data_IF_493164465933
#
_entry.id   IF_493164465933
#
_cell.length_a   1.000
_cell.length_b   1.000
_cell.length_c   1.000
_cell.angle_alpha   90.00
_cell.angle_beta   90.00
_cell.angle_gamma   90.00
#
_symmetry.space_group_name_H-M   'P 1'
#
loop_
_entity.id
_entity.type
_entity.pdbx_description
1 polymer ?
#
# COMPACT_ATOMS: atom_id res chain seq x y z
N UNK A 1 36.24 -10.23 4.97
CA UNK A 1 37.52 -10.64 6.41
C UNK A 1 37.66 -10.77 7.64
N UNK A 2 36.52 -9.92 8.26
CA UNK A 2 35.55 -9.59 9.12
C UNK A 2 35.42 -11.03 9.95
N UNK A 3 35.09 -11.97 9.05
CA UNK A 3 34.12 -12.82 9.63
C UNK A 3 34.95 -14.38 10.39
N UNK A 4 36.10 -14.40 9.08
CA UNK A 4 37.03 -15.13 9.72
C UNK A 4 37.62 -15.20 10.92
N UNK A 5 38.02 -13.96 11.64
CA UNK A 5 38.50 -13.35 12.42
C UNK A 5 37.62 -13.51 13.67
N UNK A 6 36.37 -13.03 13.44
CA UNK A 6 35.49 -13.09 14.59
C UNK A 6 34.63 -14.29 15.00
N UNK A 7 34.85 -15.30 13.81
CA UNK A 7 34.07 -16.32 13.97
C UNK A 7 32.67 -16.24 14.02
N UNK A 8 31.99 -14.73 13.78
CA UNK A 8 31.01 -14.64 13.46
C UNK A 8 29.91 -14.16 12.44
N UNK A 9 28.93 -14.65 12.29
CA UNK A 9 28.22 -14.06 11.12
C UNK A 9 27.87 -12.71 11.06
N UNK A 10 28.38 -11.90 9.60
CA UNK A 10 28.11 -10.52 9.43
C UNK A 10 26.43 -9.84 9.74
N UNK A 11 25.66 -10.81 10.01
CA UNK A 11 24.81 -10.88 9.82
C UNK A 11 23.53 -11.19 11.03
N UNK A 12 22.73 -11.00 11.90
CA UNK A 12 21.94 -11.90 12.75
C UNK A 12 20.66 -12.36 11.74
N UNK A 13 20.34 -12.06 10.59
CA UNK A 13 19.49 -12.96 10.18
C UNK A 13 19.38 -12.71 8.96
N UNK A 14 18.64 -13.70 8.28
CA UNK A 14 18.91 -14.34 6.64
C UNK A 14 17.07 -14.18 6.05
N UNK A 15 16.93 -13.48 5.42
CA UNK A 15 15.65 -13.89 4.71
C UNK A 15 15.98 -14.41 3.07
N UNK A 16 15.42 -15.72 3.42
CA UNK A 16 15.21 -15.86 2.15
C UNK A 16 13.85 -15.98 0.81
N UNK A 17 13.92 -15.66 -0.69
CA UNK A 17 12.79 -15.44 -1.04
C UNK A 17 13.09 -16.65 -2.51
N UNK A 18 11.65 -17.02 -2.87
CA UNK A 18 11.93 -17.86 -4.49
C UNK A 18 12.45 -17.12 -5.40
N UNK A 19 12.40 -18.04 -6.40
CA UNK A 19 12.78 -17.26 -8.00
C UNK A 19 11.72 -16.73 -8.56
N UNK A 20 12.12 -15.69 -9.40
CA UNK A 20 11.46 -14.98 -10.34
C UNK A 20 11.44 -15.80 -11.47
N UNK A 21 9.87 -16.33 -11.73
CA UNK A 21 9.61 -17.14 -12.87
C UNK A 21 8.68 -16.13 -14.35
N UNK A 22 8.82 -16.87 -15.53
CA UNK A 22 7.39 -16.46 -16.05
C UNK A 22 6.19 -16.17 -15.81
N UNK A 23 5.52 -15.47 -16.87
CA UNK A 23 3.67 -15.95 -16.29
C UNK A 23 3.28 -17.29 -16.23
N UNK A 24 3.87 -17.97 -17.19
CA UNK A 24 3.91 -19.70 -17.24
C UNK A 24 4.41 -20.58 -16.03
N UNK A 25 5.12 -19.78 -14.97
CA UNK A 25 5.50 -20.16 -13.92
C UNK A 25 6.94 -21.53 -14.43
N UNK A 26 7.58 -21.23 -15.80
CA UNK A 26 8.94 -21.41 -16.10
C UNK A 26 9.86 -20.27 -15.80
N UNK A 27 11.42 -21.12 -15.64
CA UNK A 27 12.32 -20.51 -15.27
C UNK A 27 12.61 -19.17 -16.35
N UNK A 28 13.17 -18.13 -16.42
CA UNK A 28 13.47 -17.41 -17.57
C UNK A 28 14.63 -17.72 -18.13
N UNK A 29 14.89 -17.47 -19.10
CA UNK A 29 16.05 -17.58 -20.01
C UNK A 29 16.16 -16.97 -21.30
N UNK A 30 17.36 -16.79 -21.38
CA UNK A 30 17.56 -15.26 -23.05
C UNK A 30 17.41 -16.02 -24.29
N UNK A 31 17.64 -17.90 -23.92
CA UNK A 31 17.73 -18.64 -25.10
C UNK A 31 16.21 -18.96 -25.58
N UNK A 32 15.02 -18.94 -24.05
CA UNK A 32 13.71 -19.21 -24.41
C UNK A 32 12.97 -17.37 -24.86
N UNK A 33 13.66 -16.52 -24.83
CA UNK A 33 12.85 -15.21 -25.05
C UNK A 33 12.07 -15.30 -24.27
N UNK A 34 11.49 -15.78 -22.65
CA UNK A 34 10.65 -15.22 -21.82
C UNK A 34 11.10 -14.43 -20.43
N UNK A 35 11.92 -13.56 -21.02
CA UNK A 35 13.27 -12.73 -19.68
C UNK A 35 12.12 -11.15 -19.75
N UNK A 36 11.25 -11.19 -18.72
CA UNK A 36 11.08 -9.90 -18.05
C UNK A 36 11.84 -9.05 -17.33
N UNK A 37 12.59 -7.98 -17.94
CA UNK A 37 13.76 -7.27 -17.45
C UNK A 37 13.35 -6.33 -16.71
N UNK A 38 13.82 -5.89 -15.69
CA UNK A 38 13.22 -4.79 -14.47
C UNK A 38 13.34 -3.70 -15.12
N UNK A 39 14.68 -3.49 -16.37
CA UNK A 39 14.28 -1.77 -17.56
C UNK A 39 13.31 -1.70 -18.21
N UNK A 40 12.39 -3.10 -18.93
CA UNK A 40 11.54 -2.69 -19.62
C UNK A 40 10.31 -2.75 -18.84
N UNK A 41 10.07 -3.33 -17.29
CA UNK A 41 9.21 -2.49 -16.81
C UNK A 41 9.49 -1.25 -16.42
N UNK A 42 10.14 -0.79 -16.13
CA UNK A 42 10.70 0.37 -15.94
C UNK A 42 9.72 1.67 -16.96
N UNK A 43 10.38 1.14 -17.75
CA UNK A 43 9.82 2.25 -19.13
C UNK A 43 8.34 2.10 -19.08
N UNK A 44 7.60 1.14 -19.49
CA UNK A 44 6.29 0.47 -19.69
C UNK A 44 5.49 1.07 -18.09
N UNK A 45 5.73 0.53 -17.18
CA UNK A 45 4.95 1.15 -15.80
C UNK A 45 5.76 1.83 -14.80
N UNK A 46 6.45 2.56 -14.65
CA UNK A 46 7.64 2.96 -13.61
C UNK A 46 7.71 2.02 -12.28
N UNK A 47 8.88 2.71 -11.77
CA UNK A 47 9.60 1.73 -10.86
C UNK A 47 8.05 1.43 -9.69
N UNK A 48 7.23 2.54 -9.24
CA UNK A 48 6.45 2.00 -8.24
C UNK A 48 5.28 0.80 -8.75
N UNK A 49 4.83 0.89 -9.70
CA UNK A 49 4.72 -0.36 -10.11
C UNK A 49 5.20 -2.17 -9.66
N UNK A 50 6.33 -1.97 -10.15
CA UNK A 50 7.37 -2.92 -9.86
C UNK A 50 7.70 -3.37 -8.68
N UNK A 51 7.85 -2.23 -7.53
CA UNK A 51 7.82 -2.11 -5.99
C UNK A 51 6.68 -3.04 -5.74
N UNK A 52 5.63 -2.21 -6.17
CA UNK A 52 4.13 -2.41 -5.59
C UNK A 52 3.80 -4.52 -6.07
N UNK A 53 4.57 -4.70 -6.83
CA UNK A 53 4.20 -6.30 -7.49
C UNK A 53 5.28 -6.99 -6.21
N UNK A 54 6.36 -6.36 -6.26
CA UNK A 54 7.06 -7.04 -5.56
C UNK A 54 7.10 -7.21 -3.85
N UNK A 55 6.10 -6.24 -3.03
CA UNK A 55 5.74 -6.15 -2.24
C UNK A 55 4.31 -7.32 -2.21
N UNK A 56 3.92 -7.15 -3.03
CA UNK A 56 2.18 -7.73 -2.71
C UNK A 56 2.34 -9.16 -3.31
N UNK A 57 3.48 -9.55 -3.82
CA UNK A 57 3.21 -10.84 -3.69
C UNK A 57 4.00 -11.46 -2.51
N UNK A 58 4.40 -13.12 -3.14
CA UNK A 58 4.02 -14.05 -1.78
C UNK A 58 5.47 -14.55 -1.86
N UNK A 59 6.54 -13.39 -1.84
CA UNK A 59 8.24 -13.97 -1.99
C UNK A 59 8.84 -15.06 -1.15
N UNK A 60 8.06 -15.39 -0.05
CA UNK A 60 8.78 -16.82 0.75
C UNK A 60 8.45 -17.65 -1.02
N UNK A 61 7.43 -18.24 -1.43
CA UNK A 61 7.13 -18.94 -2.49
C UNK A 61 7.85 -18.08 -4.28
N UNK A 62 7.86 -19.19 -5.14
CA UNK A 62 7.88 -18.66 -6.54
C UNK A 62 7.50 -17.45 -6.95
N UNK A 63 8.10 -16.41 -7.48
CA UNK A 63 6.81 -15.43 -8.06
C UNK A 63 6.50 -15.30 -9.35
N UNK A 64 6.06 -15.14 -10.24
CA UNK A 64 5.38 -14.76 -11.32
C UNK A 64 5.49 -13.48 -11.66
N UNK A 65 6.20 -13.14 -13.10
CA UNK A 65 6.05 -11.64 -13.48
C UNK A 65 5.55 -12.00 -15.20
N UNK A 66 4.77 -11.26 -15.65
CA UNK A 66 3.87 -11.24 -16.60
C UNK A 66 3.12 -9.96 -16.54
N UNK A 67 2.93 -9.45 -18.00
CA UNK A 67 2.03 -8.43 -18.20
C UNK A 67 0.66 -8.39 -17.54
N UNK A 68 -0.13 -9.62 -17.55
CA UNK A 68 -1.15 -9.13 -16.99
C UNK A 68 -1.51 -8.95 -15.65
N UNK A 69 -0.24 -9.74 -14.99
CA UNK A 69 0.12 -9.27 -13.39
C UNK A 69 0.93 -7.96 -13.33
N UNK A 70 1.67 -6.79 -14.22
CA UNK A 70 1.63 -6.02 -13.92
C UNK A 70 0.59 -4.80 -14.17
N UNK A 71 0.02 -5.45 -15.11
CA UNK A 71 -0.98 -4.76 -15.38
C UNK A 71 -2.07 -3.97 -13.91
N UNK A 72 -2.38 -5.73 -13.73
CA UNK A 72 -2.82 -5.65 -12.04
C UNK A 72 -3.07 -5.03 -10.90
N UNK A 73 -1.05 -4.89 -10.84
CA UNK A 73 -0.83 -4.22 -9.73
C UNK A 73 -0.63 -2.75 -10.44
N UNK A 74 -1.11 -2.01 -11.61
CA UNK A 74 -0.77 -0.67 -12.32
C UNK A 74 -2.84 -0.12 -11.98
N UNK A 75 -3.21 -1.11 -11.87
CA UNK A 75 -4.91 -0.71 -11.67
C UNK A 75 -4.91 -0.68 -10.22
N UNK A 76 -4.35 -1.58 -9.10
CA UNK A 76 -4.17 -1.11 -7.62
C UNK A 76 -3.39 0.37 -7.51
N UNK A 77 -2.65 0.25 -7.88
CA UNK A 77 -1.42 1.96 -8.05
C UNK A 77 -2.59 3.09 -7.83
N UNK A 78 -3.68 2.64 -8.91
CA UNK A 78 -4.21 3.77 -9.61
C UNK A 78 -5.12 4.49 -9.04
N UNK A 79 -6.05 3.51 -7.99
CA UNK A 79 -7.07 3.17 -7.14
C UNK A 79 -5.91 3.95 -5.62
N UNK A 80 -4.98 3.49 -4.92
CA UNK A 80 -4.23 4.04 -3.58
C UNK A 80 -4.21 5.27 -4.09
N UNK A 81 -3.56 5.36 -5.51
CA UNK A 81 -2.94 7.26 -5.96
C UNK A 81 -4.53 7.83 -5.77
N UNK A 82 -5.68 7.39 -6.18
CA UNK A 82 -6.96 8.16 -6.26
C UNK A 82 -7.21 8.63 -4.92
N UNK A 83 -7.26 7.38 -4.26
CA UNK A 83 -7.49 7.95 -2.81
C UNK A 83 -7.02 9.10 -1.98
N UNK A 84 -5.80 8.63 -2.05
CA UNK A 84 -4.84 9.81 -2.07
C UNK A 84 -4.76 11.49 -2.14
N UNK A 85 -5.57 11.23 -3.55
CA UNK A 85 -5.70 12.32 -4.33
C UNK A 85 -7.01 13.20 -3.78
N UNK A 86 -8.13 12.50 -3.51
CA UNK A 86 -9.13 12.44 -2.44
C UNK A 86 -8.51 13.20 -1.46
N UNK A 87 -8.11 12.58 -1.13
CA UNK A 87 -7.30 13.06 0.47
C UNK A 87 -6.83 14.35 0.59
N UNK A 88 -6.32 14.73 -0.01
CA UNK A 88 -5.49 15.80 -0.40
C UNK A 88 -6.27 17.33 -1.02
N UNK A 89 -7.17 16.78 -1.72
CA UNK A 89 -8.47 17.97 -2.43
C UNK A 89 -9.38 17.78 -1.02
N UNK A 90 -9.63 17.43 -0.54
CA UNK A 90 -10.38 17.30 0.96
C UNK A 90 -9.81 18.39 1.78
N UNK A 91 -8.44 18.24 1.81
CA UNK A 91 -7.56 19.06 3.22
C UNK A 91 -6.57 20.25 2.41
N UNK A 92 -7.78 20.95 0.98
CA UNK A 92 -7.04 21.77 0.69
C UNK A 92 -7.38 23.15 1.27
N UNK A 93 -8.48 22.82 2.12
CA UNK A 93 -8.51 24.39 2.97
C UNK A 93 -8.83 24.12 4.11
N UNK A 94 -7.63 23.42 4.67
CA UNK A 94 -7.66 22.73 6.37
C UNK A 94 -6.32 23.13 6.97
N UNK A 95 -6.39 23.92 8.14
CA UNK A 95 -5.64 24.51 9.00
C UNK A 95 -5.17 23.40 10.04
N UNK A 96 -4.52 23.34 10.77
CA UNK A 96 -4.00 22.21 12.04
C UNK A 96 -4.81 22.44 13.26
N UNK A 97 -4.92 24.18 12.74
CA UNK A 97 -5.41 24.72 14.56
C UNK A 97 -6.84 24.59 14.30
N UNK A 98 -7.41 23.87 12.96
CA UNK A 98 -9.30 23.68 13.32
C UNK A 98 -9.71 22.26 13.67
N UNK A 99 -8.39 21.51 14.20
CA UNK A 99 -8.32 19.86 14.37
C UNK A 99 -9.48 20.28 15.66
N UNK A 100 -10.42 19.01 15.31
CA UNK A 100 -11.98 18.63 16.51
C UNK A 100 -11.29 18.07 17.25
N UNK A 101 -11.46 17.66 18.71
CA UNK A 101 -11.05 17.20 20.07
C UNK A 101 -12.07 15.88 19.29
N UNK A 102 -11.17 14.48 19.58
CA UNK A 102 -12.05 13.09 19.44
C UNK A 102 -13.24 12.93 20.14
N UNK A 103 -13.55 13.35 21.04
CA UNK A 103 -15.14 13.55 22.18
C UNK A 103 -15.85 14.21 21.06
N UNK A 104 -15.59 15.19 20.47
CA UNK A 104 -16.41 15.91 19.83
C UNK A 104 -17.07 15.62 18.33
N UNK A 105 -15.93 14.53 17.97
CA UNK A 105 -16.19 14.22 16.54
C UNK A 105 -17.56 13.19 16.57
N UNK A 106 -18.17 12.92 15.52
CA UNK A 106 -19.21 12.81 15.06
C UNK A 106 -18.99 11.19 14.94
N UNK A 107 -19.74 10.30 14.75
CA UNK A 107 -19.30 8.82 15.13
C UNK A 107 -18.46 7.98 14.33
N UNK A 108 -19.07 8.47 13.24
CA UNK A 108 -18.20 7.43 12.25
C UNK A 108 -16.98 7.99 11.85
N UNK A 109 -16.44 9.36 11.45
CA UNK A 109 -14.99 9.90 11.98
C UNK A 109 -14.30 9.37 13.35
N UNK A 110 -14.59 9.01 14.05
CA UNK A 110 -14.49 8.31 15.59
C UNK A 110 -14.17 6.66 15.15
N UNK A 111 -14.58 6.23 14.28
CA UNK A 111 -14.42 4.58 13.50
C UNK A 111 -13.82 4.56 12.47
N UNK A 112 -13.53 5.54 11.34
CA UNK A 112 -13.07 5.83 11.08
C UNK A 112 -11.36 5.80 11.48
N UNK A 113 -10.84 7.18 12.25
CA UNK A 113 -9.76 6.82 13.07
C UNK A 113 -9.10 5.61 13.77
N UNK A 114 -10.29 4.76 14.45
CA UNK A 114 -10.44 3.54 15.49
C UNK A 114 -9.48 2.56 14.12
N UNK A 115 -10.31 2.43 12.64
CA UNK A 115 -9.97 1.38 11.85
C UNK A 115 -8.60 2.32 11.04
N UNK A 116 -7.91 3.24 11.13
CA UNK A 116 -6.39 3.60 10.72
C UNK A 116 -5.72 3.28 11.99
N UNK A 117 -6.08 3.39 13.51
CA UNK A 117 -5.16 3.10 14.57
C UNK A 117 -5.11 1.49 14.48
N UNK A 118 -5.81 0.58 13.76
CA UNK A 118 -5.93 -0.43 14.17
C UNK A 118 -5.20 -1.28 13.10
N UNK A 119 -4.78 -0.43 11.91
CA UNK A 119 -4.26 -0.83 10.55
C UNK A 119 -2.93 -0.33 10.96
N UNK A 120 -2.92 0.47 11.62
CA UNK A 120 -0.89 0.75 12.19
C UNK A 120 -0.93 -0.02 12.68
N UNK A 121 -1.31 -0.80 13.95
CA UNK A 121 -0.75 -2.20 14.80
C UNK A 121 -0.43 -3.29 13.68
N UNK A 122 -1.42 -3.36 13.14
CA UNK A 122 -1.19 -4.67 12.19
C UNK A 122 -0.22 -4.36 11.05
N UNK A 123 0.53 -2.99 10.27
CA UNK A 123 1.22 -2.44 9.56
C UNK A 123 2.79 -2.91 10.68
N UNK A 124 2.68 -2.67 11.53
CA UNK A 124 3.98 -2.77 12.68
C UNK A 124 4.38 -4.00 12.85
N UNK A 125 3.00 -5.07 13.01
CA UNK A 125 3.06 -6.60 13.37
C UNK A 125 3.33 -7.60 12.11
N UNK A 126 3.28 -6.85 11.07
CA UNK A 126 3.82 -7.76 9.77
C UNK A 126 5.11 -7.28 9.58
N UNK A 127 5.55 -5.96 9.87
CA UNK A 127 6.69 -5.07 9.44
C UNK A 127 7.92 -5.94 9.92
N UNK A 128 7.45 -6.13 11.42
CA UNK A 128 8.39 -6.84 12.10
C UNK A 128 8.69 -8.51 12.06
N UNK A 129 7.82 -8.62 11.48
CA UNK A 129 7.64 -10.43 10.74
C UNK A 129 8.21 -10.39 9.29
N UNK A 130 8.24 -9.21 8.51
CA UNK A 130 8.79 -9.11 6.95
C UNK A 130 7.22 -10.26 6.39
N UNK A 131 6.09 -9.78 6.53
CA UNK A 131 5.08 -9.93 6.31
C UNK A 131 4.50 -8.81 5.38
N UNK A 132 5.61 -8.52 4.04
CA UNK A 132 5.01 -7.31 3.47
C UNK A 132 3.76 -7.70 2.02
N UNK A 133 3.75 -8.88 1.90
CA UNK A 133 2.31 -8.76 1.23
C UNK A 133 1.02 -8.54 1.80
N UNK A 134 0.91 -8.89 3.58
CA UNK A 134 -0.26 -8.81 4.04
C UNK A 134 -0.35 -6.82 4.55
N UNK A 135 0.41 -6.45 4.64
CA UNK A 135 1.33 -5.04 4.38
C UNK A 135 -0.12 -4.20 3.20
N UNK A 136 0.65 -4.90 2.38
CA UNK A 136 -0.19 -4.28 0.99
C UNK A 136 -1.55 -4.78 0.86
N UNK A 137 -1.99 -6.09 1.06
CA UNK A 137 -3.18 -6.04 0.97
C UNK A 137 -3.81 -5.39 2.27
N UNK A 138 -4.00 -5.03 3.29
CA UNK A 138 -4.69 -4.37 4.39
C UNK A 138 -4.64 -2.85 4.34
N UNK A 139 -3.45 -2.09 3.39
CA UNK A 139 -3.41 -1.05 3.27
C UNK A 139 -4.46 -0.89 1.59
N UNK A 140 -4.58 -1.73 1.17
CA UNK A 140 -5.10 -1.79 -0.03
C UNK A 140 -6.72 -1.93 0.00
N UNK A 141 -7.07 -2.82 0.84
CA UNK A 141 -8.39 -3.14 1.31
C UNK A 141 -8.91 -1.95 2.22
N UNK A 142 -8.26 -1.94 2.95
CA UNK A 142 -9.04 -0.50 3.68
C UNK A 142 -9.13 1.40 2.84
N UNK A 143 -8.22 1.48 1.63
CA UNK A 143 -8.34 2.43 0.71
C UNK A 143 -9.25 2.29 -0.30
N UNK A 144 -9.65 0.97 -0.64
CA UNK A 144 -10.79 0.53 -1.54
C UNK A 144 -12.27 0.37 -1.11
N UNK A 145 -12.05 0.01 0.28
CA UNK A 145 -13.69 -0.39 0.46
C UNK A 145 -13.51 0.44 1.92
N UNK A 146 -12.96 0.75 2.74
CA UNK A 146 -13.35 1.18 3.98
C UNK A 146 -12.98 2.61 3.77
N UNK A 147 -12.33 3.32 3.22
CA UNK A 147 -12.57 4.81 2.44
C UNK A 147 -13.52 4.88 1.17
N UNK A 148 -12.67 4.37 -0.14
CA UNK A 148 -13.45 5.22 -1.13
C UNK A 148 -14.63 4.39 -1.70
N UNK A 149 -14.97 2.78 -0.91
CA UNK A 149 -16.43 2.47 -1.56
C UNK A 149 -17.44 2.80 -0.26
N UNK A 150 -17.00 3.59 1.17
CA UNK A 150 -18.03 3.64 2.02
C UNK A 150 -17.57 5.14 2.70
N UNK A 151 -16.55 5.41 3.55
CA UNK A 151 -16.65 6.43 4.14
C UNK A 151 -16.59 8.13 3.21
N UNK A 152 -15.90 7.88 2.00
CA UNK A 152 -15.86 9.01 1.52
C UNK A 152 -16.94 9.36 0.78
N UNK A 153 -17.78 7.63 0.29
CA UNK A 153 -18.88 8.39 -0.68
C UNK A 153 -20.48 9.02 1.09
N UNK A 154 -20.41 8.45 1.75
CA UNK A 154 -21.30 9.01 3.37
C UNK A 154 -20.73 10.52 3.04
N UNK A 155 -19.52 10.86 2.73
CA UNK A 155 -19.20 12.05 3.63
C UNK A 155 -19.19 13.18 2.70
N UNK A 156 -19.76 13.10 1.30
CA UNK A 156 -19.63 13.59 0.05
C UNK A 156 -20.13 14.96 0.50
N UNK A 157 -21.80 14.70 0.99
CA UNK A 157 -22.36 15.95 1.01
C UNK A 157 -21.93 16.91 2.37
N UNK A 158 -21.62 16.44 3.40
CA UNK A 158 -21.19 17.21 4.44
C UNK A 158 -19.95 17.92 4.01
N UNK A 159 -18.88 17.59 3.63
CA UNK A 159 -17.74 17.86 2.71
C UNK A 159 -18.38 19.02 1.93
N UNK A 160 -19.08 18.93 0.95
CA UNK A 160 -18.92 19.50 -0.62
C UNK A 160 -20.48 20.91 0.13
N UNK A 161 -21.51 20.70 1.21
CA UNK A 161 -22.58 21.47 1.23
C UNK A 161 -22.57 22.22 2.84
N UNK A 162 -21.79 20.96 3.89
CA UNK A 162 -21.75 21.76 5.02
C UNK A 162 -20.73 22.78 5.23
N UNK A 163 -21.55 24.25 6.13
CA UNK A 163 -20.85 25.22 6.47
C UNK A 163 -18.90 24.89 6.73
N UNK A 164 -18.00 25.55 6.32
CA UNK A 164 -16.80 25.82 6.53
C UNK A 164 -16.48 25.70 7.77
N UNK A 165 -17.09 26.28 8.97
CA UNK A 165 -16.32 25.93 10.20
C UNK A 165 -17.48 24.92 11.07
N UNK A 166 -18.19 24.36 10.44
CA UNK A 166 -19.05 23.33 11.05
C UNK A 166 -18.07 22.16 11.42
N UNK A 167 -18.45 21.72 12.71
CA UNK A 167 -17.94 20.23 13.55
C UNK A 167 -17.70 19.14 12.69
N UNK A 168 -18.79 19.17 11.87
CA UNK A 168 -18.70 17.46 11.18
C UNK A 168 -18.07 17.85 9.35
N UNK A 169 -17.93 19.16 9.01
CA UNK A 169 -17.20 18.97 7.81
C UNK A 169 -16.07 19.19 8.34
N UNK A 170 -15.29 19.96 9.67
CA UNK A 170 -14.14 19.78 10.21
C UNK A 170 -13.51 18.43 10.64
N UNK A 171 -14.56 17.65 11.21
CA UNK A 171 -14.30 16.12 11.54
C UNK A 171 -14.20 15.27 10.30
N UNK A 172 -14.73 15.22 9.11
CA UNK A 172 -13.97 14.85 7.97
C UNK A 172 -13.01 14.54 7.69
#
# INVERSE_FOLDING_TARGET
LGDVYKRQAPFESVLTHGFVLDENGRKMSKSLGNVTSPQDVLKEYGADILRLWVIGSDYYDDLRIGKEILVRHADHYRRLRNTLKYLLGALSDFDKKETIDYSDMPEIERWVLNKVYELSKKIIQFTQNYQLGDIYREVYDFCNDDLSSFYFDIRKDTLYCSSYDSIERRSC
#
